data_IF_439348796705
#
_entry.id   IF_439348796705
#
_cell.length_a   1.000
_cell.length_b   1.000
_cell.length_c   1.000
_cell.angle_alpha   90.00
_cell.angle_beta   90.00
_cell.angle_gamma   90.00
#
_symmetry.space_group_name_H-M   'P 1'
#
loop_
_entity.id
_entity.type
_entity.pdbx_description
1 polymer ?
#
# COMPACT_ATOMS: atom_id res chain seq x y z
N UNK A 1 -35.32 23.72 62.97
CA UNK A 1 -35.24 22.64 62.13
C UNK A 1 -35.30 23.79 60.99
N UNK A 2 -33.71 23.92 60.70
CA UNK A 2 -33.16 24.41 59.21
C UNK A 2 -32.60 23.28 58.37
N UNK A 3 -33.60 22.61 57.18
CA UNK A 3 -32.89 22.11 56.13
C UNK A 3 -32.70 22.36 55.34
N UNK A 4 -31.09 22.40 55.43
CA UNK A 4 -30.35 22.49 54.31
C UNK A 4 -30.28 21.38 52.78
N UNK A 5 -30.91 21.81 51.45
CA UNK A 5 -30.56 20.88 50.72
C UNK A 5 -29.32 21.12 49.44
N UNK A 6 -28.42 20.43 49.84
CA UNK A 6 -27.54 20.29 49.01
C UNK A 6 -27.61 19.63 47.63
N UNK A 7 -27.51 20.23 46.67
CA UNK A 7 -27.88 19.57 45.11
C UNK A 7 -26.81 18.83 44.80
N UNK A 8 -26.39 17.79 44.52
CA UNK A 8 -25.66 17.09 43.52
C UNK A 8 -25.45 17.38 42.56
N UNK A 9 -24.65 17.88 42.16
CA UNK A 9 -24.15 17.61 40.54
C UNK A 9 -23.31 16.89 40.18
N UNK A 10 -24.15 15.55 39.29
CA UNK A 10 -23.66 14.71 38.81
C UNK A 10 -22.82 15.01 37.27
N UNK A 11 -21.57 15.36 37.19
CA UNK A 11 -20.98 15.34 36.21
C UNK A 11 -20.67 14.42 35.58
N UNK A 12 -21.68 13.66 34.11
CA UNK A 12 -21.69 12.77 33.19
C UNK A 12 -20.40 13.08 32.58
N UNK A 13 -18.89 12.53 32.95
CA UNK A 13 -18.11 12.70 32.14
C UNK A 13 -18.35 11.19 30.86
N UNK A 14 -18.59 12.32 29.81
CA UNK A 14 -18.25 11.35 28.47
C UNK A 14 -17.05 11.11 28.47
N UNK A 15 -16.46 9.74 28.86
CA UNK A 15 -15.17 9.42 28.14
C UNK A 15 -15.38 9.10 26.78
N UNK A 16 -14.83 10.37 26.17
CA UNK A 16 -14.50 9.87 24.47
C UNK A 16 -13.85 8.96 24.11
N UNK A 17 -14.17 7.52 24.32
CA UNK A 17 -13.31 6.51 23.86
C UNK A 17 -12.60 6.65 22.68
N UNK A 18 -11.53 6.69 22.40
CA UNK A 18 -10.39 6.73 21.07
C UNK A 18 -11.20 5.75 20.45
N UNK A 19 -11.95 5.78 19.34
CA UNK A 19 -12.48 5.42 18.52
C UNK A 19 -11.03 4.68 17.47
N UNK A 20 -10.80 3.37 17.89
CA UNK A 20 -9.55 3.00 16.80
C UNK A 20 -10.29 3.02 15.24
N UNK A 21 -9.29 3.65 14.63
CA UNK A 21 -9.08 3.35 12.84
C UNK A 21 -8.45 2.03 11.99
N UNK A 22 -9.04 0.98 11.48
CA UNK A 22 -8.45 0.25 11.16
C UNK A 22 -8.01 -0.12 9.88
N UNK A 23 -7.22 -0.04 9.26
CA UNK A 23 -6.89 0.40 8.13
C UNK A 23 -6.06 -1.15 7.34
N UNK A 24 -6.85 -1.43 6.14
CA UNK A 24 -6.40 -2.96 5.01
C UNK A 24 -5.88 -1.68 4.39
N UNK A 25 -4.03 -1.78 4.12
CA UNK A 25 -3.60 -1.32 2.95
C UNK A 25 -2.42 -2.39 2.05
N UNK A 26 -2.27 -1.77 1.30
CA UNK A 26 -1.21 -2.41 -0.20
C UNK A 26 0.46 -2.01 0.90
N UNK A 27 0.53 -3.27 0.58
CA UNK A 27 2.23 -3.45 1.49
C UNK A 27 2.95 -2.28 0.86
N UNK A 28 2.47 -1.89 -0.58
CA UNK A 28 3.86 -0.94 -1.33
C UNK A 28 3.50 0.28 -0.67
N UNK A 29 2.23 0.46 0.45
CA UNK A 29 2.37 1.89 1.15
C UNK A 29 2.62 1.60 2.25
N UNK A 30 3.42 1.15 2.83
CA UNK A 30 3.90 0.69 3.99
C UNK A 30 4.94 1.72 4.69
N UNK A 31 5.71 2.54 4.30
CA UNK A 31 6.82 3.62 4.71
C UNK A 31 5.75 4.92 4.98
N UNK A 32 5.02 5.14 3.65
CA UNK A 32 4.59 6.24 3.28
C UNK A 32 3.18 6.66 4.09
N UNK A 33 2.60 5.54 4.31
CA UNK A 33 1.53 5.55 5.35
C UNK A 33 2.34 5.47 6.70
N UNK A 34 3.00 5.27 7.13
CA UNK A 34 3.89 5.01 8.78
C UNK A 34 4.15 6.65 8.66
N UNK A 35 5.11 6.91 7.72
CA UNK A 35 4.87 8.24 8.05
C UNK A 35 3.43 9.60 8.23
N UNK A 36 2.58 9.27 7.09
CA UNK A 36 1.57 10.17 7.40
C UNK A 36 0.77 9.78 8.80
N UNK A 37 0.67 8.59 9.03
CA UNK A 37 0.14 8.35 10.00
C UNK A 37 0.72 8.73 11.67
N UNK A 38 2.31 9.20 11.40
CA UNK A 38 2.57 9.78 12.39
C UNK A 38 2.39 10.95 12.42
N UNK A 39 2.26 11.78 11.42
CA UNK A 39 1.98 13.02 11.19
C UNK A 39 0.57 13.38 11.65
N UNK A 40 -0.62 12.51 11.03
CA UNK A 40 -1.73 12.83 11.71
C UNK A 40 -2.01 12.51 13.44
N UNK A 41 -1.13 11.51 13.49
CA UNK A 41 -1.09 11.29 15.33
C UNK A 41 -0.73 11.97 16.00
N UNK A 42 0.38 13.38 15.51
CA UNK A 42 0.56 14.38 16.19
C UNK A 42 -0.50 15.71 16.39
N UNK A 43 -1.45 15.72 15.38
CA UNK A 43 -2.40 16.23 15.16
C UNK A 43 -3.82 15.88 16.00
N UNK A 44 -3.62 14.94 15.94
CA UNK A 44 -5.07 14.01 16.21
C UNK A 44 -4.37 12.91 17.82
N UNK A 45 -3.70 13.36 19.05
CA UNK A 45 -3.65 12.19 19.99
C UNK A 45 -4.45 11.47 20.70
N UNK A 46 -5.10 11.65 20.65
CA UNK A 46 -6.49 10.89 20.64
C UNK A 46 -6.91 9.42 20.25
N UNK A 47 -6.44 9.76 18.69
CA UNK A 47 -7.11 8.65 17.67
C UNK A 47 -5.82 7.57 17.80
N UNK A 48 -6.20 6.47 17.54
CA UNK A 48 -5.60 5.22 17.45
C UNK A 48 -5.94 4.32 16.37
N UNK A 49 -4.56 4.53 15.27
CA UNK A 49 -5.13 4.20 14.20
C UNK A 49 -3.53 2.92 13.77
N UNK A 50 -4.50 1.60 13.53
CA UNK A 50 -3.89 0.47 13.13
C UNK A 50 -3.95 -0.06 11.61
N UNK A 51 -2.84 -0.25 11.37
CA UNK A 51 -2.88 0.01 9.62
C UNK A 51 -2.48 -2.37 9.67
N UNK A 52 -2.77 -2.49 9.07
CA UNK A 52 -2.38 -3.98 8.16
C UNK A 52 -2.09 -4.07 7.14
N UNK A 53 -1.14 -4.69 6.45
CA UNK A 53 -0.77 -4.42 5.46
C UNK A 53 -0.15 -5.64 5.00
N UNK A 54 -0.81 -5.79 3.77
CA UNK A 54 -0.87 -7.33 3.16
C UNK A 54 -1.21 -6.92 1.15
N UNK A 55 -0.88 -7.85 0.46
CA UNK A 55 -1.55 -7.49 -1.53
C UNK A 55 -2.92 -7.59 -0.93
N UNK A 56 -3.04 -6.34 -2.17
CA UNK A 56 -4.91 -6.13 -2.11
C UNK A 56 -5.65 -7.10 -2.48
N UNK A 57 -5.00 -8.23 -3.49
CA UNK A 57 -6.23 -9.16 -3.41
C UNK A 57 -6.64 -10.17 -1.87
N UNK A 58 -5.42 -9.92 -1.31
CA UNK A 58 -5.56 -10.90 0.38
C UNK A 58 -6.32 -9.98 0.96
N UNK A 59 -6.13 -9.05 1.15
CA UNK A 59 -6.67 -8.24 2.02
C UNK A 59 -8.45 -7.55 1.82
N UNK A 60 -8.90 -7.83 0.29
CA UNK A 60 -9.53 -7.60 -0.17
C UNK A 60 -10.71 -8.33 0.17
N UNK A 61 -10.30 -9.93 0.10
CA UNK A 61 -10.97 -10.89 0.26
C UNK A 61 -11.09 -11.22 2.38
N UNK A 62 -10.22 -10.53 2.92
CA UNK A 62 -10.76 -10.70 4.63
C UNK A 62 -11.75 -9.67 4.45
N UNK A 63 -11.66 -8.72 4.18
CA UNK A 63 -12.82 -7.56 3.98
C UNK A 63 -14.15 -8.45 3.46
N UNK A 64 -14.18 -8.79 2.74
CA UNK A 64 -15.48 -9.86 2.11
C UNK A 64 -15.61 -11.27 2.66
N UNK A 65 -14.81 -11.04 3.60
CA UNK A 65 -15.10 -12.46 4.69
C UNK A 65 -15.18 -11.77 5.95
N UNK A 66 -15.72 -10.77 6.09
CA UNK A 66 -16.05 -9.73 7.24
C UNK A 66 -15.00 -9.41 8.72
N UNK A 67 -13.74 -8.97 7.63
CA UNK A 67 -12.53 -8.58 8.67
C UNK A 67 -12.87 -7.32 8.93
N UNK A 68 -13.12 -6.67 10.21
CA UNK A 68 -13.33 -5.57 10.69
C UNK A 68 -12.56 -4.31 10.27
N UNK A 69 -12.49 -3.56 8.99
CA UNK A 69 -11.73 -2.58 8.42
C UNK A 69 -12.59 -1.48 8.12
N UNK A 70 -12.26 -0.45 8.90
CA UNK A 70 -12.60 0.95 8.39
C UNK A 70 -12.85 1.51 6.79
N UNK A 71 -11.59 1.27 6.62
CA UNK A 71 -10.29 1.70 5.58
C UNK A 71 -9.93 0.64 4.80
N UNK A 72 -10.24 0.69 3.13
CA UNK A 72 -9.27 -0.01 2.18
C UNK A 72 -8.14 1.05 1.75
N UNK A 73 -7.28 1.12 1.24
CA UNK A 73 -6.15 1.77 0.72
C UNK A 73 -5.43 0.60 -0.57
N UNK A 74 -6.19 0.56 -1.43
CA UNK A 74 -5.31 -0.57 -2.66
C UNK A 74 -4.52 0.19 -3.68
N UNK A 75 -3.17 -0.74 -3.88
CA UNK A 75 -2.49 -0.61 -5.31
C UNK A 75 -3.32 -0.44 -6.66
N UNK A 76 -4.19 -0.74 -6.96
CA UNK A 76 -5.46 -0.94 -7.90
C UNK A 76 -6.76 -0.09 -7.45
N UNK A 77 -7.08 0.11 -8.60
CA UNK A 77 -8.40 0.38 -8.87
C UNK A 77 -9.51 -0.68 -8.98
N UNK A 78 -9.10 -1.67 -9.87
CA UNK A 78 -10.08 -3.31 -9.46
C UNK A 78 -10.64 -3.43 -8.25
N UNK A 79 -9.88 -4.20 -7.34
CA UNK A 79 -10.00 -4.19 -5.89
C UNK A 79 -10.87 -3.57 -5.07
N UNK A 80 -10.79 -2.35 -5.03
CA UNK A 80 -11.74 -1.48 -4.81
C UNK A 80 -13.36 -1.32 -5.27
N UNK A 81 -13.00 -1.41 -6.78
CA UNK A 81 -14.38 -1.60 -7.57
C UNK A 81 -14.84 -3.23 -7.36
N UNK A 82 -14.64 -4.03 -7.27
CA UNK A 82 -15.22 -5.85 -6.68
C UNK A 82 -15.86 -5.52 -5.38
N UNK A 83 -15.10 -4.83 -4.62
CA UNK A 83 -15.97 -4.51 -3.09
C UNK A 83 -17.10 -3.54 -2.75
N UNK A 84 -16.93 -3.31 -4.11
CA UNK A 84 -18.13 -2.40 -4.62
C UNK A 84 -19.41 -2.99 -5.26
N UNK A 85 -19.20 -3.49 -6.31
CA UNK A 85 -19.79 -4.93 -6.74
C UNK A 85 -20.68 -5.77 -5.61
N UNK A 86 -19.73 -5.88 -4.49
CA UNK A 86 -19.94 -7.14 -3.19
C UNK A 86 -20.72 -6.11 -2.51
N UNK A 87 -21.01 -4.76 -2.58
CA UNK A 87 -21.91 -3.96 -1.26
C UNK A 87 -20.90 -3.77 0.34
N UNK A 88 -19.50 -4.29 0.07
CA UNK A 88 -18.78 -4.14 1.28
C UNK A 88 -18.56 -2.42 1.22
N UNK A 89 -18.52 -1.79 0.45
CA UNK A 89 -18.05 0.13 0.44
C UNK A 89 -19.49 0.70 0.99
N UNK A 90 -18.89 1.85 1.52
CA UNK A 90 -19.31 3.05 1.42
C UNK A 90 -19.20 4.03 0.19
N UNK A 91 -19.95 4.28 -0.28
CA UNK A 91 -19.38 5.30 -1.11
C UNK A 91 -18.75 4.86 -2.45
N UNK A 92 -17.93 5.38 -3.14
CA UNK A 92 -17.11 5.52 -4.43
C UNK A 92 -15.64 5.24 -3.77
N UNK A 93 -14.56 4.55 -4.55
CA UNK A 93 -13.36 4.60 -4.49
C UNK A 93 -12.78 5.52 -4.95
N UNK A 94 -11.69 6.38 -4.25
CA UNK A 94 -10.83 7.59 -4.97
C UNK A 94 -9.44 7.65 -5.10
N UNK A 95 -9.03 7.71 -6.06
CA UNK A 95 -7.56 7.51 -6.46
C UNK A 95 -7.14 8.67 -5.93
N UNK A 96 -5.79 8.00 -4.41
CA UNK A 96 -5.02 8.79 -4.18
C UNK A 96 -3.75 9.41 -4.63
N UNK A 97 -3.25 8.15 -5.14
CA UNK A 97 -2.08 8.16 -6.44
C UNK A 97 -1.92 7.04 -7.03
N UNK A 98 -0.48 7.48 -7.73
CA UNK A 98 -0.06 6.49 -8.67
C UNK A 98 1.66 5.98 -8.29
N UNK A 99 1.29 4.43 -8.63
CA UNK A 99 2.86 4.07 -7.97
C UNK A 99 3.63 4.15 -8.85
N UNK A 100 4.76 3.61 -9.04
CA UNK A 100 5.88 2.80 -10.01
C UNK A 100 6.76 2.10 -10.07
N UNK A 101 6.81 1.13 -10.89
CA UNK A 101 7.56 -0.51 -11.42
C UNK A 101 9.14 -0.10 -11.35
N UNK A 102 9.69 -1.07 -10.63
CA UNK A 102 10.98 -0.44 -11.26
C UNK A 102 11.67 -2.01 -10.78
N UNK A 103 12.97 -2.32 -11.53
CA UNK A 103 14.29 -2.95 -11.59
C UNK A 103 15.00 -3.04 -10.19
N UNK A 104 15.16 -3.78 -9.25
CA UNK A 104 16.09 -3.38 -8.08
C UNK A 104 17.17 -4.77 -8.02
N UNK A 105 18.33 -4.70 -7.46
CA UNK A 105 19.10 -5.18 -7.12
C UNK A 105 20.37 -5.01 -6.29
N UNK A 106 20.67 -5.84 -5.12
CA UNK A 106 22.04 -5.49 -4.02
C UNK A 106 23.16 -5.70 -5.01
N UNK A 107 23.23 -6.66 -6.06
CA UNK A 107 24.38 -7.81 -6.49
C UNK A 107 24.69 -6.98 -7.77
N UNK A 108 24.02 -6.74 -8.89
CA UNK A 108 23.91 -6.54 -10.50
C UNK A 108 23.45 -5.06 -10.59
N UNK A 109 23.96 -4.82 -11.46
CA UNK A 109 24.07 -3.03 -12.24
C UNK A 109 22.67 -3.12 -12.90
N UNK A 110 21.94 -3.24 -12.18
CA UNK A 110 20.33 -2.36 -12.88
C UNK A 110 20.55 -1.18 -14.17
N UNK A 111 21.61 -0.22 -14.27
CA UNK A 111 21.66 0.93 -15.31
C UNK A 111 21.53 0.41 -16.36
N UNK A 112 21.71 -0.91 -16.98
CA UNK A 112 21.40 -1.38 -17.76
C UNK A 112 20.12 -1.82 -18.36
N UNK A 113 18.90 -1.73 -17.51
CA UNK A 113 17.99 -1.87 -17.99
C UNK A 113 17.55 -3.07 -18.52
N UNK A 114 16.29 -3.28 -18.82
CA UNK A 114 15.70 -4.91 -19.11
C UNK A 114 16.91 -5.50 -19.54
N UNK A 115 17.92 -4.83 -20.64
CA UNK A 115 19.12 -6.22 -20.69
C UNK A 115 19.55 -6.92 -19.69
N UNK A 116 19.70 -6.09 -18.77
CA UNK A 116 20.53 -6.72 -17.56
C UNK A 116 19.94 -8.60 -17.50
N UNK A 117 18.64 -8.95 -17.77
CA UNK A 117 17.62 -10.04 -17.14
C UNK A 117 18.58 -10.99 -18.25
N UNK A 118 19.57 -10.55 -19.74
CA UNK A 118 20.05 -11.53 -20.32
C UNK A 118 22.08 -12.33 -19.48
N UNK A 119 21.85 -11.26 -18.57
CA UNK A 119 22.55 -11.72 -17.67
C UNK A 119 23.10 -12.96 -16.77
N UNK A 120 24.24 -13.93 -17.20
CA UNK A 120 23.93 -15.30 -17.03
C UNK A 120 23.90 -15.54 -15.52
N UNK A 121 24.32 -14.50 -14.16
CA UNK A 121 24.12 -14.25 -13.32
C UNK A 121 22.57 -14.36 -12.46
N UNK A 122 21.92 -13.32 -13.43
CA UNK A 122 20.09 -13.65 -13.21
C UNK A 122 19.75 -14.92 -13.56
N UNK A 123 19.83 -15.74 -12.11
CA UNK A 123 18.98 -17.22 -12.13
C UNK A 123 17.83 -16.83 -11.53
N UNK A 124 17.28 -16.17 -10.68
CA UNK A 124 15.95 -16.13 -10.04
C UNK A 124 15.67 -14.21 -10.30
N UNK A 125 14.62 -14.26 -10.56
CA UNK A 125 13.74 -13.03 -10.51
C UNK A 125 12.80 -12.99 -9.53
N UNK A 126 12.49 -11.95 -8.79
CA UNK A 126 11.33 -12.02 -7.76
C UNK A 126 10.34 -10.95 -7.96
N UNK A 127 9.42 -11.79 -8.59
CA UNK A 127 8.07 -10.78 -8.87
C UNK A 127 7.07 -11.34 -7.80
N UNK A 128 6.04 -10.01 -7.46
CA UNK A 128 4.75 -10.46 -6.57
C UNK A 128 3.94 -11.11 -7.54
N UNK A 129 3.41 -12.12 -6.76
CA UNK A 129 2.16 -13.32 -7.03
C UNK A 129 1.12 -12.00 -7.84
N UNK A 130 1.11 -12.56 -9.26
CA UNK A 130 0.03 -11.31 -10.10
C UNK A 130 -1.28 -11.44 -9.82
N UNK A 131 -1.74 -12.77 -9.12
CA UNK A 131 -3.35 -13.04 -8.93
C UNK A 131 -3.73 -11.99 -7.75
N UNK A 132 -2.93 -11.59 -6.76
CA UNK A 132 -3.62 -10.83 -5.77
C UNK A 132 -2.56 -9.61 -5.61
N UNK A 133 -1.93 -9.58 -6.35
CA UNK A 133 -0.69 -8.20 -6.55
C UNK A 133 -1.04 -7.45 -7.40
N UNK A 134 -0.82 -5.92 -7.80
CA UNK A 134 -0.97 -5.16 -8.67
C UNK A 134 0.68 -5.22 -9.17
N UNK A 135 1.37 -4.72 -8.45
CA UNK A 135 2.94 -4.74 -9.32
C UNK A 135 3.40 -6.13 -9.81
N UNK A 136 2.27 -7.33 -9.01
CA UNK A 136 3.14 -8.59 -9.69
C UNK A 136 2.23 -8.70 -11.41
N UNK A 137 1.02 -8.59 -11.73
CA UNK A 137 0.16 -8.15 -12.87
C UNK A 137 1.17 -7.01 -13.92
N UNK A 138 1.56 -6.08 -13.40
CA UNK A 138 2.65 -4.56 -14.01
C UNK A 138 3.23 -5.60 -14.44
N UNK A 139 4.39 -6.77 -13.84
CA UNK A 139 5.52 -7.17 -14.15
C UNK A 139 5.41 -8.26 -15.24
N UNK A 140 3.84 -8.58 -15.25
CA UNK A 140 4.05 -9.50 -15.94
C UNK A 140 3.21 -9.21 -17.71
N UNK A 141 2.36 -7.97 -17.72
CA UNK A 141 2.22 -7.11 -18.68
C UNK A 141 3.40 -6.93 -19.63
N UNK A 142 4.75 -5.90 -18.42
CA UNK A 142 5.68 -5.53 -19.32
C UNK A 142 6.31 -6.85 -19.55
N UNK A 143 7.14 -7.89 -18.93
CA UNK A 143 7.45 -9.10 -19.59
C UNK A 143 6.42 -9.53 -20.82
N UNK A 144 5.07 -9.40 -20.62
CA UNK A 144 4.47 -9.61 -22.30
C UNK A 144 5.00 -8.81 -23.20
N UNK A 145 4.73 -7.68 -22.95
CA UNK A 145 5.31 -6.46 -23.87
C UNK A 145 6.74 -6.59 -24.60
N UNK A 146 7.45 -7.04 -23.69
CA UNK A 146 8.35 -7.28 -23.98
C UNK A 146 8.85 -8.57 -24.13
N UNK A 147 8.10 -9.40 -25.07
CA UNK A 147 8.07 -11.08 -25.28
C UNK A 147 8.97 -11.96 -24.53
N UNK A 148 9.35 -11.79 -23.22
CA UNK A 148 10.05 -12.07 -22.56
C UNK A 148 9.55 -13.39 -21.05
N UNK A 149 8.38 -13.44 -21.50
CA UNK A 149 7.75 -14.42 -20.35
C UNK A 149 8.10 -16.06 -20.60
N UNK A 150 8.60 -16.33 -22.08
CA UNK A 150 8.83 -17.83 -22.19
C UNK A 150 10.07 -17.89 -21.68
N UNK A 151 11.28 -16.68 -21.63
CA UNK A 151 12.64 -16.84 -21.40
C UNK A 151 12.66 -16.89 -19.69
N UNK A 152 11.40 -15.94 -19.31
CA UNK A 152 11.70 -15.91 -17.83
C UNK A 152 11.19 -16.82 -16.97
N UNK A 153 10.08 -17.48 -17.48
CA UNK A 153 8.80 -18.84 -16.89
C UNK A 153 10.15 -19.32 -15.69
N UNK A 154 10.96 -19.74 -15.79
CA UNK A 154 11.95 -21.07 -14.89
C UNK A 154 13.13 -19.48 -14.31
N UNK A 155 13.06 -18.63 -14.25
CA UNK A 155 13.40 -17.82 -13.63
C UNK A 155 12.66 -17.19 -12.23
N UNK A 156 11.54 -17.30 -12.64
CA UNK A 156 10.50 -16.23 -11.93
C UNK A 156 10.25 -17.09 -10.27
N UNK A 157 10.32 -16.54 -9.02
CA UNK A 157 9.88 -16.66 -7.86
C UNK A 157 9.11 -15.68 -6.92
N UNK A 158 7.80 -16.23 -6.82
CA UNK A 158 6.56 -14.93 -6.48
C UNK A 158 6.89 -15.04 -5.18
N UNK A 159 6.46 -13.76 -5.14
CA UNK A 159 6.27 -13.78 -3.51
C UNK A 159 4.79 -13.01 -3.16
N UNK A 160 4.38 -13.50 -2.05
CA UNK A 160 2.34 -13.49 -1.43
C UNK A 160 2.14 -11.66 -1.83
N UNK A 161 3.32 -10.75 -1.51
CA UNK A 161 3.10 -9.50 -1.71
C UNK A 161 4.19 -8.90 -2.20
N UNK A 162 4.19 -7.22 -2.84
CA UNK A 162 5.18 -6.24 -3.38
C UNK A 162 6.61 -6.54 -2.11
N UNK A 163 6.05 -6.21 -0.80
CA UNK A 163 7.11 -6.11 0.08
C UNK A 163 7.99 -7.70 0.62
N UNK A 164 7.11 -9.04 0.48
CA UNK A 164 8.35 -10.04 0.19
C UNK A 164 8.86 -10.22 -0.95
N UNK A 165 8.64 -10.02 -2.33
CA UNK A 165 9.15 -9.68 -3.49
C UNK A 165 10.21 -8.85 -3.03
N UNK A 166 10.41 -7.84 -2.69
CA UNK A 166 11.44 -6.97 -2.01
C UNK A 166 12.18 -7.46 -1.13
N UNK A 167 11.80 -8.19 -0.14
CA UNK A 167 12.56 -8.94 1.01
C UNK A 167 13.36 -10.08 0.30
N UNK A 168 13.10 -10.66 -1.04
CA UNK A 168 13.83 -11.70 -1.82
C UNK A 168 15.00 -11.41 -2.66
N UNK A 169 15.02 -9.99 -3.04
CA UNK A 169 16.00 -9.22 -3.72
C UNK A 169 16.60 -8.31 -3.30
N UNK A 170 16.48 -8.42 -2.15
CA UNK A 170 17.09 -7.64 -1.01
C UNK A 170 18.32 -8.72 0.03
N UNK A 171 17.81 -9.34 -0.15
CA UNK A 171 18.29 -10.73 0.76
C UNK A 171 19.08 -11.04 -0.38
N UNK A 172 18.81 -11.20 -1.61
CA UNK A 172 20.17 -12.18 -2.63
C UNK A 172 19.15 -13.61 -2.98
N UNK A 173 18.04 -13.53 -2.31
CA UNK A 173 17.62 -14.99 -2.65
C UNK A 173 16.77 -14.84 -4.14
N UNK A 174 16.45 -13.79 -4.72
CA UNK A 174 16.49 -13.73 -5.98
C UNK A 174 17.37 -12.51 -6.60
N UNK A 175 18.19 -12.40 -7.46
CA UNK A 175 19.76 -11.57 -8.22
C UNK A 175 18.63 -10.22 -8.68
N UNK A 176 17.66 -10.36 -9.11
CA UNK A 176 16.54 -8.90 -9.71
C UNK A 176 15.23 -9.26 -8.69
N UNK A 177 14.77 -8.07 -8.33
CA UNK A 177 13.47 -8.09 -8.22
C UNK A 177 12.72 -7.00 -9.01
N UNK A 178 11.44 -7.41 -9.69
CA UNK A 178 10.42 -6.49 -9.73
C UNK A 178 9.10 -5.86 -8.93
N UNK A 179 9.94 -4.28 -7.94
CA UNK A 179 9.26 -3.96 -6.88
C UNK A 179 8.45 -2.65 -7.14
N UNK A 180 7.75 -2.04 -6.31
CA UNK A 180 7.43 -0.81 -6.01
C UNK A 180 8.60 0.25 -5.78
N UNK A 181 8.72 1.42 -6.45
CA UNK A 181 9.70 2.80 -6.23
C UNK A 181 9.68 2.89 -4.71
N UNK A 182 8.73 2.77 -4.15
CA UNK A 182 8.41 3.36 -2.73
C UNK A 182 9.23 2.46 -1.96
N UNK A 183 9.61 1.18 -1.93
CA UNK A 183 10.27 0.13 -1.11
C UNK A 183 11.53 0.33 -1.44
N UNK A 184 12.14 0.63 -2.63
CA UNK A 184 13.52 0.52 -3.24
C UNK A 184 13.65 2.00 -3.02
N UNK A 185 13.07 3.53 -2.36
CA UNK A 185 13.15 4.19 -2.01
C UNK A 185 13.45 4.61 -0.33
N UNK A 186 13.42 2.87 0.55
CA UNK A 186 13.38 2.66 1.73
C UNK A 186 14.28 3.50 2.44
N UNK A 187 15.06 3.78 3.06
CA UNK A 187 16.52 3.74 3.84
C UNK A 187 17.35 2.74 4.11
N UNK A 188 16.59 1.41 4.13
CA UNK A 188 17.56 0.40 4.34
C UNK A 188 17.81 -0.24 2.66
N UNK A 189 16.89 -0.27 1.91
CA UNK A 189 16.94 -0.66 0.17
C UNK A 189 17.73 0.11 0.00
N UNK A 190 17.55 1.60 -0.15
CA UNK A 190 18.72 2.38 -0.88
C UNK A 190 20.11 2.29 -0.60
N UNK A 191 19.99 2.04 0.41
CA UNK A 191 21.67 1.44 0.96
C UNK A 191 22.04 0.63 0.70
N UNK A 192 21.86 -0.49 0.01
CA UNK A 192 21.78 -1.74 -0.09
C UNK A 192 21.64 -1.79 -1.58
N UNK A 193 21.00 -1.42 -2.11
CA UNK A 193 20.55 -2.04 -3.82
C UNK A 193 20.59 -0.68 -4.41
N UNK A 194 20.19 -0.67 -5.50
CA UNK A 194 20.12 0.10 -6.36
C UNK A 194 18.61 -0.26 -7.21
N UNK A 195 17.81 0.36 -7.94
CA UNK A 195 17.38 0.25 -8.80
C UNK A 195 17.24 1.10 -9.89
N UNK A 196 16.08 0.44 -11.37
CA UNK A 196 15.72 1.37 -12.55
C UNK A 196 14.81 1.37 -12.59
N UNK A 197 13.76 2.76 -12.96
CA UNK A 197 13.06 2.76 -13.14
C UNK A 197 12.42 1.73 -14.54
N UNK A 198 11.47 1.40 -14.57
CA UNK A 198 10.27 0.88 -15.42
C UNK A 198 10.01 1.93 -16.00
N UNK A 199 9.89 2.11 -17.26
CA UNK A 199 9.00 2.96 -18.30
C UNK A 199 7.51 2.97 -18.55
N UNK A 200 6.64 3.61 -18.02
CA UNK A 200 5.19 3.72 -17.37
C UNK A 200 4.57 3.06 -19.06
N UNK A 201 5.13 3.01 -20.18
CA UNK A 201 4.69 2.63 -21.65
C UNK A 201 4.71 1.48 -21.84
N UNK A 202 5.80 0.93 -20.93
CA UNK A 202 5.46 -0.64 -20.97
C UNK A 202 5.03 -1.39 -19.88
N UNK A 203 3.85 -0.80 -19.56
CA UNK A 203 2.64 -1.42 -18.65
C UNK A 203 1.40 -0.28 -18.37
N UNK A 204 0.62 -1.12 -18.26
CA UNK A 204 -0.36 -0.15 -17.30
C UNK A 204 -0.77 0.16 -16.16
N UNK A 205 -0.42 1.88 -16.07
CA UNK A 205 -0.59 2.61 -15.07
C UNK A 205 -0.78 1.94 -13.76
N UNK A 206 -0.28 2.56 -12.60
CA UNK A 206 -0.77 1.54 -11.36
C UNK A 206 -1.48 2.70 -10.42
N UNK A 207 -2.44 3.48 -10.83
CA UNK A 207 -3.18 4.30 -10.20
C UNK A 207 -4.37 3.52 -9.15
N UNK A 208 -4.17 4.01 -8.08
CA UNK A 208 -4.38 3.51 -6.45
C UNK A 208 -6.02 3.93 -5.57
N UNK A 209 -6.38 2.97 -5.21
CA UNK A 209 -7.64 3.70 -4.72
C UNK A 209 -7.74 3.41 -3.12
N UNK A 210 -8.82 4.23 -2.52
CA UNK A 210 -8.95 3.97 -1.20
C UNK A 210 -10.53 4.40 -1.40
N UNK A 211 -11.12 3.40 -0.47
CA UNK A 211 -12.73 2.81 -0.19
C UNK A 211 -12.60 3.06 1.35
N UNK A 212 -14.21 3.42 1.63
CA UNK A 212 -14.69 3.56 3.32
C UNK A 212 -15.13 1.75 2.99
N UNK A 213 -15.06 1.27 3.92
CA UNK A 213 -15.66 -0.15 3.97
C UNK A 213 -16.79 0.05 4.93
N UNK A 214 -17.66 -0.82 4.03
CA UNK A 214 -19.18 -0.73 5.19
C UNK A 214 -19.19 -1.36 6.57
N UNK A 215 -18.81 -0.96 7.78
CA UNK A 215 -19.22 -1.31 8.57
C UNK A 215 -20.66 -1.15 9.51
N UNK A 216 -21.07 -1.85 10.71
CA UNK A 216 -22.54 -1.61 11.34
C UNK A 216 -22.18 -0.33 12.02
N UNK A 217 -21.51 0.42 12.58
CA UNK A 217 -20.93 1.41 13.20
C UNK A 217 -20.20 2.15 12.44
N UNK A 218 -20.56 3.42 11.92
CA UNK A 218 -19.51 4.24 11.17
C UNK A 218 -18.64 4.91 12.08
N UNK A 219 -17.15 4.98 11.55
CA UNK A 219 -16.14 5.63 12.40
C UNK A 219 -16.18 7.04 11.72
N UNK A 220 -16.33 7.91 12.39
CA UNK A 220 -15.68 9.72 12.17
C UNK A 220 -14.75 9.32 11.82
N UNK A 221 -13.46 8.69 12.20
CA UNK A 221 -12.45 9.05 11.81
C UNK A 221 -11.77 8.47 10.62
N UNK A 222 -12.46 7.74 9.93
CA UNK A 222 -12.48 6.97 8.94
C UNK A 222 -12.42 8.13 7.60
N UNK A 223 -13.07 9.33 7.65
CA UNK A 223 -13.48 10.66 6.84
C UNK A 223 -12.31 11.28 7.25
N UNK A 224 -11.76 12.02 8.33
CA UNK A 224 -10.98 12.32 8.70
C UNK A 224 -9.93 11.93 8.36
N UNK A 225 -9.18 10.81 8.65
CA UNK A 225 -8.09 10.24 8.21
C UNK A 225 -8.15 10.26 6.33
N UNK A 226 -9.16 10.16 6.27
CA UNK A 226 -8.98 10.26 4.39
C UNK A 226 -8.85 11.31 3.79
N UNK A 227 -9.30 12.95 4.61
CA UNK A 227 -9.46 14.05 3.95
C UNK A 227 -7.58 14.18 4.64
N UNK A 228 -7.15 14.02 5.58
CA UNK A 228 -5.96 13.79 6.13
C UNK A 228 -4.77 13.74 4.58
N UNK A 229 -4.83 12.18 4.24
CA UNK A 229 -4.28 11.49 3.30
C UNK A 229 -4.29 12.29 2.06
N UNK A 230 -5.20 12.87 1.50
CA UNK A 230 -5.49 13.37 0.60
C UNK A 230 -5.82 15.28 0.44
N UNK A 231 -4.84 15.27 1.47
CA UNK A 231 -4.48 16.90 1.48
C UNK A 231 -3.31 17.24 0.66
N UNK A 232 -3.28 18.40 0.51
CA UNK A 232 -1.84 18.97 -0.21
C UNK A 232 -1.06 19.07 0.95
N UNK A 233 -0.96 18.74 2.29
CA UNK A 233 0.24 18.85 2.84
C UNK A 233 0.60 17.43 3.32
N UNK A 234 0.21 16.54 2.87
CA UNK A 234 0.64 14.85 2.48
C UNK A 234 1.42 14.91 1.21
N UNK A 235 1.43 15.31 0.15
CA UNK A 235 1.78 15.51 -0.53
C UNK A 235 3.24 14.97 -0.96
N UNK A 236 4.60 15.90 -0.21
CA UNK A 236 5.66 15.64 -0.09
C UNK A 236 6.08 14.15 0.25
N UNK A 237 5.49 14.05 1.48
CA UNK A 237 5.46 12.70 1.83
C UNK A 237 5.27 11.73 1.09
N UNK A 238 4.13 11.77 -0.36
CA UNK A 238 3.55 10.51 -1.46
C UNK A 238 4.83 10.95 -2.32
N UNK A 239 5.35 12.29 -2.50
CA UNK A 239 6.64 12.31 -3.68
C UNK A 239 7.86 11.72 -3.19
N UNK A 240 8.15 12.14 -1.83
CA UNK A 240 9.05 11.15 -1.23
C UNK A 240 9.36 10.19 -1.42
N UNK A 241 7.99 9.23 -1.43
CA UNK A 241 8.36 7.66 -1.31
C UNK A 241 8.31 7.54 -3.37
N UNK A 242 7.96 8.03 -4.30
CA UNK A 242 8.28 8.38 -5.57
C UNK A 242 6.78 8.13 -6.20
N UNK A 243 5.98 7.92 -5.23
CA UNK A 243 4.59 8.11 -5.84
C UNK A 243 3.94 9.85 -6.71
N UNK A 244 2.79 9.72 -7.61
CA UNK A 244 2.40 10.98 -8.16
C UNK A 244 1.30 11.20 -7.24
N UNK A 245 0.65 12.37 -7.30
CA UNK A 245 -1.03 12.74 -6.88
C UNK A 245 -1.54 13.45 -7.83
N UNK A 246 -2.86 12.77 -7.60
CA UNK A 246 -3.70 13.78 -8.87
C UNK A 246 -4.19 14.85 -8.20
N UNK A 247 -3.76 15.29 -6.68
CA UNK A 247 -4.20 16.66 -6.15
C UNK A 247 -2.85 17.12 -5.55
#
# INVERSE_FOLDING_TARGET
MKTIITIILIAIGITTQAQKLNIAAAANLKFVLDDIKTAYLAEHPKTNILITYGSSGKLSQQILNGAAFDLFMSADTDFPAKLKQRGATVGDAIIYAKGKLVMYSTTLDVSKGLALLDDTRVKKIAVANPDVATYGTRTIELFTAQNLMTRLAGKIVYGENITQTAQFAYTGNAEVGFIALSLALSPEMAAKGRYYLIDTSLHSPIEQSLVRIKTPVANPETQRFIQYVLSPKMKPLWEKYGYTTPH
#
